data_IF_192345858246
#
_entry.id   IF_192345858246
#
_cell.length_a   1.000
_cell.length_b   1.000
_cell.length_c   1.000
_cell.angle_alpha   90.00
_cell.angle_beta   90.00
_cell.angle_gamma   90.00
#
_symmetry.space_group_name_H-M   'P 1'
#
loop_
_entity.id
_entity.type
_entity.pdbx_description
1 polymer ?
#
# COMPACT_ATOMS: atom_id res chain seq x y z
N UNK A 1 -9.18 13.75 -0.62
CA UNK A 1 -8.11 13.92 -1.84
C UNK A 1 -7.50 12.41 -2.10
N UNK A 2 -7.38 12.24 -3.54
CA UNK A 2 -6.41 10.25 -3.34
C UNK A 2 -4.83 10.79 -3.23
N UNK A 3 -4.37 9.76 -2.11
CA UNK A 3 -3.18 9.59 -1.80
C UNK A 3 -2.78 7.60 -1.81
N UNK A 4 -1.46 7.84 -2.05
CA UNK A 4 -0.69 6.16 -2.31
C UNK A 4 -0.58 5.59 -0.77
N UNK A 5 -0.97 4.54 -0.63
CA UNK A 5 -0.77 3.76 0.61
C UNK A 5 -0.63 2.16 0.76
N UNK A 6 0.34 2.07 1.46
CA UNK A 6 0.36 0.49 1.12
C UNK A 6 -0.61 -0.42 2.71
N UNK A 7 -0.84 -1.48 2.20
CA UNK A 7 -1.10 -2.56 3.75
C UNK A 7 -1.11 -3.84 3.17
N UNK A 8 -1.20 -4.87 4.56
CA UNK A 8 -0.85 -5.76 4.16
C UNK A 8 -2.24 -7.10 4.19
N UNK A 9 -2.66 -6.21 4.61
CA UNK A 9 -4.70 -7.54 4.36
C UNK A 9 -5.97 -6.77 4.07
N UNK A 10 -6.59 -7.71 4.28
CA UNK A 10 -8.46 -6.91 4.33
C UNK A 10 -9.28 -7.34 5.62
N UNK A 11 -9.97 -6.42 5.86
CA UNK A 11 -10.98 -7.25 7.26
C UNK A 11 -12.12 -7.72 5.97
N UNK A 12 -12.09 -9.01 6.69
CA UNK A 12 -13.22 -9.91 5.80
C UNK A 12 -14.60 -9.41 5.99
N UNK A 13 -14.72 -8.63 7.25
CA UNK A 13 -16.50 -8.28 7.53
C UNK A 13 -17.49 -7.12 6.47
N UNK A 14 -15.63 -6.76 5.87
CA UNK A 14 -15.82 -5.51 4.77
C UNK A 14 -15.23 -5.82 3.65
N UNK A 15 -16.04 -6.68 2.88
CA UNK A 15 -15.53 -6.89 1.25
C UNK A 15 -14.40 -6.87 0.89
N UNK A 16 -13.02 -7.02 1.48
CA UNK A 16 -11.81 -6.85 1.23
C UNK A 16 -11.27 -5.79 1.21
N UNK A 17 -12.17 -4.47 2.29
CA UNK A 17 -11.44 -3.18 2.33
C UNK A 17 -10.17 -3.31 2.82
N UNK A 18 -9.27 -2.29 2.75
CA UNK A 18 -7.67 -2.48 2.68
C UNK A 18 -7.92 -1.81 3.99
N UNK A 19 -6.75 -2.50 5.14
CA UNK A 19 -6.75 -2.28 6.76
C UNK A 19 -5.53 -2.29 7.00
N UNK A 20 -5.19 -1.19 7.86
CA UNK A 20 -4.28 -0.99 8.36
C UNK A 20 -3.13 0.24 7.16
N UNK A 21 -3.96 0.93 6.46
CA UNK A 21 -3.14 1.64 5.47
C UNK A 21 -2.01 2.62 6.02
N UNK A 22 -0.80 2.41 5.48
CA UNK A 22 0.21 3.22 5.63
C UNK A 22 0.33 3.97 4.71
N UNK A 23 0.24 5.79 4.19
CA UNK A 23 0.68 6.81 3.93
C UNK A 23 2.24 6.80 2.99
N UNK A 24 2.26 6.31 1.47
CA UNK A 24 3.87 6.63 1.16
C UNK A 24 3.40 7.69 0.24
N UNK A 25 5.06 7.91 -0.02
CA UNK A 25 5.41 9.22 -1.33
C UNK A 25 5.07 8.82 -2.99
N UNK A 26 4.37 9.61 -3.51
CA UNK A 26 3.77 9.30 -5.26
C UNK A 26 5.51 8.88 -5.72
N UNK A 27 6.50 9.30 -5.51
CA UNK A 27 7.88 8.42 -6.40
C UNK A 27 7.56 7.25 -5.85
N UNK A 28 7.78 7.01 -4.67
CA UNK A 28 8.03 5.52 -4.09
C UNK A 28 6.74 4.77 -4.71
N UNK A 29 5.89 5.15 -4.46
CA UNK A 29 4.55 4.30 -5.22
C UNK A 29 4.81 4.35 -6.44
N UNK A 30 5.30 5.13 -7.50
CA UNK A 30 5.68 4.92 -8.72
C UNK A 30 6.56 3.82 -9.29
N UNK A 31 7.69 3.90 -8.05
CA UNK A 31 8.59 2.75 -8.49
C UNK A 31 7.63 1.60 -7.95
N UNK A 32 7.23 1.27 -6.73
CA UNK A 32 6.82 -0.19 -6.40
C UNK A 32 5.96 -0.26 -8.02
N UNK A 33 5.14 0.37 -8.58
CA UNK A 33 3.99 0.15 -9.56
C UNK A 33 5.20 -0.76 -11.00
N UNK A 34 6.12 0.05 -11.10
CA UNK A 34 7.27 0.16 -11.58
C UNK A 34 7.79 -1.30 -11.82
N UNK A 35 8.13 -1.56 -10.59
CA UNK A 35 8.93 -3.08 -10.32
C UNK A 35 7.98 -4.82 -10.23
N UNK A 36 6.76 -4.08 -10.36
CA UNK A 36 5.53 -4.73 -9.91
C UNK A 36 4.71 -4.85 -11.15
N UNK A 37 5.15 -4.26 -12.64
CA UNK A 37 3.94 -4.19 -13.64
C UNK A 37 2.38 -3.69 -13.32
N UNK A 38 2.43 -2.99 -12.13
CA UNK A 38 1.40 -2.05 -11.39
C UNK A 38 0.86 -1.41 -12.17
N UNK A 39 -0.43 -1.21 -12.89
CA UNK A 39 -1.20 0.21 -13.62
C UNK A 39 -1.71 1.19 -12.33
N UNK A 40 -1.93 2.20 -12.51
CA UNK A 40 -2.92 2.91 -11.85
C UNK A 40 -4.15 2.60 -11.96
N UNK A 41 -4.61 1.76 -12.65
CA UNK A 41 -6.06 1.07 -12.82
C UNK A 41 -6.17 0.20 -11.31
N UNK A 42 -5.12 -0.63 -11.46
CA UNK A 42 -4.95 -1.65 -10.82
C UNK A 42 -5.15 -1.48 -9.47
N UNK A 43 -4.03 -0.55 -8.80
CA UNK A 43 -3.76 0.25 -7.19
C UNK A 43 -5.11 1.13 -7.02
N UNK A 44 -5.96 1.15 -7.85
CA UNK A 44 -7.28 1.98 -7.41
C UNK A 44 -8.58 0.48 -7.27
N UNK A 45 -8.31 -0.32 -7.49
CA UNK A 45 -9.06 -1.83 -7.34
C UNK A 45 -9.05 -1.93 -6.26
N UNK A 46 -10.21 -2.60 -4.97
CA UNK A 46 -9.91 -3.03 -4.31
C UNK A 46 -9.64 -4.21 -4.05
N UNK A 47 -10.32 -4.91 -5.19
CA UNK A 47 -10.01 -6.75 -5.61
C UNK A 47 -10.23 -6.84 -6.92
N UNK A 48 -9.01 -7.42 -7.53
CA UNK A 48 -8.01 -8.25 -6.31
C UNK A 48 -7.13 -6.92 -6.21
N UNK A 49 -6.45 -7.18 -5.20
CA UNK A 49 -5.53 -5.78 -4.73
C UNK A 49 -4.10 -5.87 -5.17
N UNK A 50 -3.55 -4.76 -5.49
CA UNK A 50 -2.45 -4.50 -6.65
C UNK A 50 -1.08 -4.83 -5.62
N UNK A 51 -0.77 -6.22 -5.70
CA UNK A 51 0.39 -7.05 -5.22
C UNK A 51 1.53 -6.47 -5.74
N UNK A 52 2.88 -6.06 -4.94
CA UNK A 52 3.85 -5.44 -5.47
C UNK A 52 4.93 -6.26 -4.26
N UNK A 53 4.86 -7.18 -3.62
CA UNK A 53 5.39 -8.31 -2.85
C UNK A 53 4.91 -9.12 -2.03
N UNK A 54 5.66 -10.61 -2.05
CA UNK A 54 5.53 -11.31 -0.89
C UNK A 54 6.06 -11.20 0.03
N UNK A 55 5.39 -11.82 1.30
CA UNK A 55 5.74 -12.36 2.97
C UNK A 55 7.12 -12.86 2.45
N UNK A 56 8.22 -11.87 3.26
CA UNK A 56 9.75 -12.58 3.20
C UNK A 56 10.63 -11.85 2.20
N UNK A 57 9.95 -11.19 1.12
CA UNK A 57 10.93 -9.93 0.05
C UNK A 57 11.65 -8.94 0.90
N UNK A 58 12.54 -8.65 0.46
CA UNK A 58 13.16 -7.33 0.91
C UNK A 58 11.77 -6.52 0.95
N UNK A 59 10.94 -5.99 -0.08
CA UNK A 59 10.64 -5.21 -0.19
C UNK A 59 9.25 -5.20 0.64
N UNK A 60 8.91 -6.43 0.97
CA UNK A 60 8.09 -6.19 2.07
C UNK A 60 8.63 -5.97 3.45
N UNK A 61 9.68 -6.31 3.64
CA UNK A 61 10.53 -5.36 5.31
C UNK A 61 10.75 -3.86 4.98
N UNK A 62 10.86 -3.50 3.76
CA UNK A 62 11.20 -2.25 3.37
C UNK A 62 10.28 -1.60 3.57
N UNK A 63 8.85 -2.07 3.44
CA UNK A 63 7.43 -1.40 3.30
C UNK A 63 6.94 -1.52 4.41
N UNK A 64 7.74 -1.84 5.79
CA UNK A 64 7.07 -2.31 7.36
C UNK A 64 6.00 -3.39 7.27
N UNK A 65 6.56 -4.48 6.38
CA UNK A 65 5.50 -5.64 6.29
C UNK A 65 4.25 -5.69 5.49
N UNK A 66 4.84 -4.75 4.48
CA UNK A 66 3.29 -4.04 3.67
C UNK A 66 3.38 -4.88 2.11
N UNK A 67 2.08 -5.57 1.63
CA UNK A 67 2.66 -6.17 0.45
C UNK A 67 1.37 -5.72 -0.92
N UNK A 68 0.67 -4.71 -0.31
CA UNK A 68 -0.62 -4.38 -1.58
C UNK A 68 -0.31 -2.66 -1.45
N UNK A 69 -0.60 -1.92 -2.71
CA UNK A 69 -0.55 -1.33 -3.06
C UNK A 69 -2.04 -0.33 -3.47
N UNK A 70 -2.56 0.95 -2.48
CA UNK A 70 -3.67 1.08 -2.88
C UNK A 70 -3.66 2.69 -3.30
N UNK A 71 -4.32 3.09 -4.31
CA UNK A 71 -4.54 4.71 -4.77
C UNK A 71 -6.28 4.89 -4.67
N UNK A 72 -5.94 5.85 -3.67
CA UNK A 72 -7.52 6.66 -3.17
C UNK A 72 -7.85 6.99 -1.74
N UNK A 73 -8.79 6.82 -0.85
CA UNK A 73 -9.02 7.82 -0.07
C UNK A 73 -8.42 7.00 1.28
N UNK A 74 -7.98 7.75 2.16
CA UNK A 74 -7.84 7.14 3.45
C UNK A 74 -8.91 6.35 4.36
N UNK A 75 -10.52 7.14 3.81
CA UNK A 75 -11.96 7.22 4.24
C UNK A 75 -12.02 5.80 3.69
N UNK A 76 -11.79 4.90 2.29
CA UNK A 76 -12.09 4.31 2.02
C UNK A 76 -10.91 2.37 2.64
N UNK A 77 -10.31 2.91 3.53
CA UNK A 77 -9.99 2.20 4.20
C UNK A 77 -10.06 1.87 5.52
N UNK A 78 -10.13 0.97 6.06
CA UNK A 78 -10.27 0.17 7.71
C UNK A 78 -8.78 0.15 8.52
N UNK A 79 -9.39 0.36 10.03
CA UNK A 79 -8.38 0.43 11.27
C UNK A 79 -7.83 1.32 10.38
N UNK A 80 -7.91 2.87 10.56
CA UNK A 80 -7.07 3.94 10.30
C UNK A 80 -6.22 4.63 11.53
N UNK A 81 -4.76 4.43 11.27
CA UNK A 81 -4.08 4.94 12.56
C UNK A 81 -3.78 6.19 11.83
N UNK A 82 -3.53 7.56 12.37
CA UNK A 82 -3.51 8.83 12.11
C UNK A 82 -2.50 8.98 12.03
N UNK A 83 -1.29 8.82 12.68
CA UNK A 83 0.02 8.62 12.50
C UNK A 83 0.71 8.36 11.06
N UNK A 84 0.08 6.89 10.94
CA UNK A 84 0.43 6.26 10.00
C UNK A 84 -0.32 7.09 8.11
N UNK A 85 -1.20 7.64 8.68
CA UNK A 85 -2.13 8.49 7.28
C UNK A 85 -1.54 10.06 7.43
N UNK A 86 -1.05 10.46 8.27
CA UNK A 86 -0.36 11.68 8.12
C UNK A 86 0.94 11.63 7.81
N UNK A 87 1.48 10.64 8.44
CA UNK A 87 3.16 11.09 7.90
C UNK A 87 3.67 9.56 6.95
N UNK A 88 3.91 9.84 5.78
CA UNK A 88 4.67 9.23 4.97
C UNK A 88 5.88 7.96 5.40
N UNK A 89 5.43 6.64 4.88
CA UNK A 89 6.76 5.98 5.39
C UNK A 89 7.90 6.09 4.75
N UNK A 90 9.18 6.06 5.23
CA UNK A 90 10.15 6.25 4.23
C UNK A 90 10.56 5.23 4.41
N UNK A 91 10.46 4.63 2.87
CA UNK A 91 10.86 3.59 2.53
C UNK A 91 12.27 3.30 2.05
N UNK A 92 13.40 2.30 2.74
CA UNK A 92 14.44 2.49 1.95
C UNK A 92 14.59 1.45 1.09
N UNK A 93 15.01 2.23 0.02
CA UNK A 93 15.47 1.37 -1.25
C UNK A 93 16.93 1.16 -1.15
N UNK A 94 17.62 1.28 -0.29
CA UNK A 94 19.19 0.61 -0.23
C UNK A 94 19.12 -0.67 0.48
N UNK A 95 18.89 -1.80 -0.66
CA UNK A 95 18.85 -3.76 -0.23
C UNK A 95 17.31 -3.81 -0.44
N UNK A 96 16.46 -3.38 -1.24
CA UNK A 96 15.21 -3.53 -2.11
C UNK A 96 15.86 -4.30 -3.35
#
# INVERSE_FOLDING_TARGET
MSSYFVHNGYLGWSYGTPADPQLIAAPDAEKLMRLADITLSQAQQIIPPAQYAKEGDPLFNATGGNRFLYFGSAEDCADLHQDKINSPLAINWQGT
#
